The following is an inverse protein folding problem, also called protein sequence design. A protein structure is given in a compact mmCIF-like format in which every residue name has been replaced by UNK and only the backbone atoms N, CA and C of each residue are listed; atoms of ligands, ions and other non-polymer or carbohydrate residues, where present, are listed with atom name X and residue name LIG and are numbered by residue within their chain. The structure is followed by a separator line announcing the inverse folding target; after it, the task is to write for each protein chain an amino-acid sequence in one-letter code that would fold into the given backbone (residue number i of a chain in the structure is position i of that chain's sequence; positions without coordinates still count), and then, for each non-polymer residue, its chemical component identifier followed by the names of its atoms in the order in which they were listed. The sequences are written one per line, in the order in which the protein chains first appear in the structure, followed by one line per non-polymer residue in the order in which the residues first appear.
data_IF_902812200381
#
_entry.id   IF_902812200381
#
_cell.length_a   1.000
_cell.length_b   1.000
_cell.length_c   1.000
_cell.angle_alpha   90.00
_cell.angle_beta   90.00
_cell.angle_gamma   90.00
#
_symmetry.space_group_name_H-M   'P 1'
#
loop_
_entity.id
_entity.type
_entity.pdbx_description
1 polymer ?
#
# COMPACT_ATOMS: atom_id res chain seq x y z
N UNK A 1 2.78 0.79 15.36
CA UNK A 1 2.28 2.08 16.39
C UNK A 1 0.66 1.80 16.34
N UNK A 2 0.50 1.33 17.71
CA UNK A 2 -0.91 0.85 17.94
C UNK A 2 -1.39 0.60 19.26
N UNK A 3 -0.59 -0.48 19.65
CA UNK A 3 -0.84 -0.98 21.14
C UNK A 3 0.37 -0.61 21.91
N UNK A 4 1.22 -0.83 20.67
CA UNK A 4 3.09 -0.78 20.96
C UNK A 4 3.08 0.75 20.30
N UNK A 5 4.83 0.97 20.67
CA UNK A 5 5.25 2.62 19.52
C UNK A 5 5.12 1.70 18.54
N UNK A 6 5.77 2.88 17.44
CA UNK A 6 7.11 2.56 16.66
C UNK A 6 7.73 1.45 16.23
N UNK A 7 8.99 2.23 17.51
CA UNK A 7 10.13 1.04 17.90
C UNK A 7 10.04 0.02 18.53
N UNK A 8 8.66 -0.10 19.62
CA UNK A 8 8.60 -1.43 20.08
C UNK A 8 8.18 -2.62 18.98
N UNK A 9 7.32 -2.38 17.74
CA UNK A 9 6.74 -2.92 16.85
C UNK A 9 7.85 -3.41 15.97
N UNK A 10 8.93 -2.27 15.98
CA UNK A 10 9.52 -2.50 14.69
C UNK A 10 10.87 -3.61 15.51
N UNK A 11 11.41 -3.63 16.42
CA UNK A 11 12.27 -4.43 17.04
C UNK A 11 11.41 -5.58 17.61
N UNK A 12 10.48 -5.85 18.12
CA UNK A 12 9.64 -7.25 18.28
C UNK A 12 9.39 -7.95 17.52
N UNK A 13 8.52 -7.42 15.90
CA UNK A 13 8.16 -8.01 14.78
C UNK A 13 8.93 -7.56 13.61
N UNK A 14 8.45 -6.22 13.20
CA UNK A 14 8.56 -5.79 12.04
C UNK A 14 9.92 -6.21 11.29
N UNK A 15 11.11 -5.94 12.13
CA UNK A 15 12.57 -6.36 11.50
C UNK A 15 12.85 -8.14 11.33
N UNK A 16 12.28 -8.71 11.87
CA UNK A 16 12.19 -10.21 11.61
C UNK A 16 11.47 -10.73 10.27
N UNK A 17 10.08 -9.98 10.20
CA UNK A 17 9.25 -10.34 8.84
C UNK A 17 10.04 -9.30 7.59
N UNK A 18 10.61 -8.56 7.84
CA UNK A 18 11.98 -7.86 6.71
C UNK A 18 12.86 -9.01 6.56
N UNK A 19 13.30 -9.14 7.65
CA UNK A 19 14.53 -10.52 7.69
C UNK A 19 14.18 -11.79 7.28
N UNK A 20 13.47 -12.34 7.35
CA UNK A 20 12.39 -13.55 6.93
C UNK A 20 11.91 -13.39 5.12
N UNK A 21 11.50 -11.95 4.81
CA UNK A 21 11.26 -12.14 3.39
C UNK A 21 12.40 -11.98 2.57
N UNK A 22 13.51 -11.40 3.13
CA UNK A 22 14.76 -11.41 1.68
C UNK A 22 15.64 -12.83 2.09
N UNK A 23 15.07 -13.94 3.27
CA UNK A 23 15.74 -15.36 3.49
C UNK A 23 14.97 -15.91 2.30
N UNK A 24 13.74 -15.66 2.54
CA UNK A 24 12.65 -16.57 2.04
C UNK A 24 12.22 -16.32 0.47
N UNK A 25 11.79 -15.13 -0.07
CA UNK A 25 11.92 -14.67 -1.07
C UNK A 25 12.44 -15.25 -2.42
N UNK A 26 14.01 -15.24 -2.03
CA UNK A 26 14.90 -15.79 -2.75
C UNK A 26 14.98 -17.68 -3.28
N UNK A 27 14.13 -18.26 -2.50
CA UNK A 27 14.24 -19.30 -2.11
C UNK A 27 12.87 -20.27 -2.97
N UNK A 28 11.84 -19.65 -3.40
CA UNK A 28 10.95 -19.54 -4.63
C UNK A 28 10.86 -18.82 -5.42
N UNK A 29 10.85 -19.41 -6.61
CA UNK A 29 10.58 -18.75 -7.76
C UNK A 29 9.16 -18.01 -7.52
N UNK A 30 8.25 -18.56 -7.26
CA UNK A 30 6.87 -17.95 -7.32
C UNK A 30 6.03 -17.12 -6.20
N UNK A 31 7.26 -17.16 -5.27
CA UNK A 31 6.82 -16.56 -4.12
C UNK A 31 7.19 -14.51 -4.22
N UNK A 32 5.90 -14.12 -3.52
CA UNK A 32 5.84 -12.66 -4.05
C UNK A 32 5.09 -12.12 -2.89
N UNK A 33 5.32 -10.80 -2.32
CA UNK A 33 5.60 -10.29 -1.25
C UNK A 33 5.40 -8.64 -2.04
N UNK A 34 4.10 -7.81 -0.58
CA UNK A 34 3.79 -6.70 -1.09
C UNK A 34 4.13 -5.58 0.05
N UNK A 35 4.42 -4.74 0.20
CA UNK A 35 5.05 -3.99 1.14
C UNK A 35 4.29 -2.43 1.64
N UNK A 36 4.04 -1.62 2.05
CA UNK A 36 3.07 -0.37 2.21
C UNK A 36 3.76 0.51 2.97
N UNK A 37 4.19 0.44 4.55
CA UNK A 37 4.46 1.55 4.95
C UNK A 37 5.94 1.76 5.15
N UNK A 38 6.50 3.05 3.90
CA UNK A 38 7.93 3.44 3.97
C UNK A 38 8.50 3.74 5.07
N UNK A 39 7.56 4.07 6.03
CA UNK A 39 8.65 4.42 7.39
C UNK A 39 9.29 3.35 8.40
N UNK A 40 8.75 1.76 8.46
CA UNK A 40 9.35 0.55 8.76
C UNK A 40 10.49 0.68 7.71
N UNK A 41 10.41 -0.06 6.23
CA UNK A 41 10.73 0.14 5.54
C UNK A 41 12.58 0.99 5.07
N UNK A 42 12.23 2.36 5.97
CA UNK A 42 13.66 3.21 5.84
C UNK A 42 14.71 2.98 7.56
N UNK A 43 13.42 2.46 8.41
CA UNK A 43 14.08 2.36 9.48
C UNK A 43 15.30 0.95 9.29
N UNK A 44 14.43 0.07 8.58
CA UNK A 44 15.10 -0.78 8.92
C UNK A 44 16.25 -1.33 7.57
N UNK A 45 15.98 -0.28 6.25
CA UNK A 45 17.40 -0.44 5.03
C UNK A 45 18.39 0.47 5.82
N UNK A 46 18.25 1.19 7.03
CA UNK A 46 19.25 2.22 7.84
C UNK A 46 20.07 0.98 8.60
N UNK A 47 19.72 0.24 8.95
CA UNK A 47 20.51 -1.45 9.67
C UNK A 47 21.43 -2.17 9.11
N UNK A 48 21.12 -1.83 7.77
CA UNK A 48 21.49 -2.97 6.98
C UNK A 48 22.81 -2.91 5.98
N UNK A 49 23.59 -4.22 6.20
CA UNK A 49 24.59 -4.18 5.22
C UNK A 49 24.76 -4.19 3.94
N UNK A 50 25.59 -3.57 3.18
CA UNK A 50 25.86 -3.60 1.70
C UNK A 50 25.27 -4.34 1.06
N UNK A 51 25.77 -5.60 1.37
CA UNK A 51 25.17 -7.18 0.81
C UNK A 51 23.69 -7.28 1.07
N UNK A 52 23.02 -7.31 2.01
CA UNK A 52 21.81 -7.31 2.25
C UNK A 52 20.65 -6.30 1.04
N UNK A 53 21.54 -4.95 1.56
CA UNK A 53 21.04 -4.55 0.82
C UNK A 53 20.87 -4.35 -0.68
N UNK A 54 21.46 -4.86 -1.68
CA UNK A 54 21.85 -5.26 -2.66
C UNK A 54 21.26 -6.50 -3.65
N UNK A 55 20.94 -7.08 -2.46
CA UNK A 55 19.92 -8.17 -2.23
C UNK A 55 18.28 -7.29 -2.27
N UNK A 56 17.87 -7.07 -1.60
CA UNK A 56 16.90 -6.45 -1.25
C UNK A 56 16.36 -5.38 -2.72
N UNK A 57 17.34 -4.74 -3.06
CA UNK A 57 16.92 -4.25 -4.30
C UNK A 57 16.94 -4.69 -5.83
N UNK A 58 17.62 -6.21 -5.67
CA UNK A 58 17.41 -7.27 -6.67
C UNK A 58 16.37 -7.67 -6.64
N UNK A 59 15.45 -8.28 -5.38
CA UNK A 59 14.31 -8.54 -5.31
C UNK A 59 12.85 -7.51 -5.92
N UNK A 60 13.38 -6.42 -5.73
CA UNK A 60 12.18 -5.15 -6.34
C UNK A 60 11.65 -5.58 -7.58
N UNK A 61 10.64 -6.32 -7.72
CA UNK A 61 10.33 -6.27 -8.82
C UNK A 61 8.91 -6.42 -9.30
N UNK A 62 8.06 -6.29 -9.81
CA UNK A 62 6.50 -6.28 -9.62
C UNK A 62 6.12 -7.61 -9.64
N UNK A 63 6.65 -8.28 -9.68
CA UNK A 63 6.47 -10.14 -9.43
C UNK A 63 6.97 -10.33 -8.01
N UNK A 64 7.66 -10.10 -7.59
CA UNK A 64 8.76 -10.35 -6.43
C UNK A 64 8.12 -9.84 -5.08
N UNK A 65 8.84 -8.83 -5.36
CA UNK A 65 8.58 -7.41 -4.08
C UNK A 65 7.99 -6.62 -4.84
N UNK A 66 6.89 -6.08 -4.37
CA UNK A 66 6.06 -4.72 -5.14
C UNK A 66 5.54 -3.80 -3.77
N UNK A 67 6.34 -2.60 -3.58
CA UNK A 67 5.89 -1.71 -3.34
C UNK A 67 4.81 -1.30 -3.27
N UNK A 68 3.70 -0.83 -2.37
CA UNK A 68 1.85 -0.57 -2.76
C UNK A 68 1.94 0.58 -1.85
N UNK A 69 0.97 1.96 -2.62
CA UNK A 69 1.25 3.07 -2.28
C UNK A 69 2.56 3.92 -1.82
N UNK A 70 3.46 3.36 -1.25
CA UNK A 70 4.69 3.96 -1.09
C UNK A 70 4.25 5.12 -0.50
N UNK A 71 3.52 5.45 0.76
CA UNK A 71 3.71 6.74 1.76
C UNK A 71 4.31 6.08 2.99
N UNK A 72 4.38 7.41 4.25
CA UNK A 72 5.52 7.13 4.96
C UNK A 72 4.46 6.12 5.66
N UNK A 73 3.56 5.91 5.79
CA UNK A 73 2.15 5.35 6.57
C UNK A 73 1.12 5.08 5.51
N UNK A 74 0.14 3.95 5.77
CA UNK A 74 -1.42 3.89 5.42
C UNK A 74 -2.26 4.72 5.89
N UNK A 75 -2.47 6.47 5.57
CA UNK A 75 -3.13 7.16 6.04
C UNK A 75 -4.57 6.99 6.39
N UNK A 76 -5.17 7.61 7.35
CA UNK A 76 -6.44 8.21 7.43
C UNK A 76 -6.86 8.71 6.87
N UNK A 77 -8.09 8.51 6.28
CA UNK A 77 -8.90 8.50 5.35
C UNK A 77 -10.05 9.35 5.40
N UNK A 78 -10.32 9.83 6.93
CA UNK A 78 -11.53 10.40 8.05
C UNK A 78 -10.95 11.77 8.26
N UNK A 79 -10.17 12.12 9.11
CA UNK A 79 -9.96 12.93 9.79
C UNK A 79 -8.68 14.04 9.28
N UNK A 80 -7.81 13.32 8.14
CA UNK A 80 -6.53 14.01 7.93
C UNK A 80 -6.79 14.78 6.63
N UNK A 81 -6.46 15.85 6.61
CA UNK A 81 -6.24 16.83 5.52
C UNK A 81 -5.41 16.19 4.12
N UNK A 82 -6.04 16.75 3.41
CA UNK A 82 -4.72 16.57 1.96
C UNK A 82 -3.91 17.34 2.05
N UNK A 83 -3.24 18.51 2.51
CA UNK A 83 -2.51 18.16 3.18
C UNK A 83 -0.88 17.22 4.00
N UNK A 84 -1.51 16.89 4.90
CA UNK A 84 -0.62 16.16 5.35
C UNK A 84 -1.06 14.96 4.46
N UNK A 85 -1.55 14.16 3.83
CA UNK A 85 -1.84 13.04 2.49
C UNK A 85 -0.20 13.17 1.54
N UNK A 86 -0.13 14.61 1.18
CA UNK A 86 0.88 14.68 -0.30
C UNK A 86 2.11 14.73 0.94
N UNK A 87 2.14 15.15 2.03
CA UNK A 87 3.43 15.32 2.50
C UNK A 87 3.89 13.80 3.11
N UNK A 88 3.01 13.44 3.74
CA UNK A 88 3.63 11.55 3.84
C UNK A 88 3.94 11.38 2.49
N UNK A 89 2.87 11.08 1.48
CA UNK A 89 3.55 10.35 0.22
C UNK A 89 4.34 10.87 -0.28
N UNK A 90 4.87 11.94 -0.38
CA UNK A 90 5.93 12.67 -0.36
C UNK A 90 7.05 12.45 0.05
N UNK A 91 7.22 11.86 1.65
CA UNK A 91 8.36 11.39 2.22
C UNK A 91 8.49 9.95 1.26
N UNK A 92 7.19 9.04 1.97
CA UNK A 92 8.29 7.75 1.03
C UNK A 92 8.56 7.55 -0.17
N UNK A 93 7.69 8.42 -1.03
CA UNK A 93 8.01 8.59 -2.56
C UNK A 93 9.34 8.94 -2.52
N UNK A 94 10.13 10.38 -1.62
CA UNK A 94 11.34 10.75 -2.11
C UNK A 94 11.93 9.95 -1.74
N UNK A 95 12.07 9.36 -0.42
CA UNK A 95 13.23 8.25 -0.06
C UNK A 95 13.09 6.98 -0.62
N UNK A 96 12.24 6.41 -1.25
CA UNK A 96 11.88 5.35 -2.56
C UNK A 96 13.13 5.43 -3.71
N UNK A 97 12.79 7.21 -4.53
CA UNK A 97 13.50 7.20 -5.46
C UNK A 97 15.22 7.78 -4.83
N UNK A 98 15.70 7.95 -3.81
CA UNK A 98 16.73 7.99 -3.27
C UNK A 98 17.53 6.67 -2.96
N UNK A 99 16.97 5.72 -2.27
CA UNK A 99 17.47 4.84 -2.26
C UNK A 99 16.92 3.50 -2.97
N UNK A 100 16.38 3.27 -3.49
CA UNK A 100 15.62 2.02 -3.89
C UNK A 100 15.59 2.48 -5.99
N UNK A 101 15.81 1.09 -6.87
CA UNK A 101 15.48 1.14 -8.28
C UNK A 101 14.18 1.95 -8.54
N UNK A 102 14.28 2.16 -9.75
CA UNK A 102 12.74 2.99 -10.02
C UNK A 102 11.53 2.38 -10.31
N UNK A 103 12.17 0.87 -10.06
CA UNK A 103 11.03 -0.10 -10.52
C UNK A 103 10.56 -0.07 -9.24
N UNK A 104 10.97 0.40 -8.10
CA UNK A 104 10.22 0.42 -7.05
C UNK A 104 9.26 1.14 -6.64
N UNK A 105 8.87 2.21 -7.77
CA UNK A 105 8.03 3.40 -7.53
C UNK A 105 6.73 2.43 -7.37
N UNK A 106 5.30 2.61 -7.00
CA UNK A 106 4.15 2.30 -6.38
C UNK A 106 3.71 2.47 -7.77
N UNK A 107 2.61 1.49 -8.44
CA UNK A 107 1.68 1.63 -9.39
C UNK A 107 0.33 1.11 -8.59
N UNK A 108 0.01 0.88 -7.80
CA UNK A 108 -1.30 0.25 -7.00
C UNK A 108 -1.17 1.18 -5.20
N UNK A 109 -2.53 1.91 -4.94
CA UNK A 109 -2.50 2.08 -3.69
C UNK A 109 -3.34 0.73 -3.36
N UNK A 110 -3.06 0.35 -1.84
CA UNK A 110 -3.39 -0.41 -0.79
C UNK A 110 -4.41 0.29 0.39
N UNK A 111 -4.84 0.33 0.49
CA UNK A 111 -5.48 0.71 1.35
C UNK A 111 -6.52 -0.02 2.62
N UNK A 112 -6.22 -0.85 3.42
CA UNK A 112 -7.25 -1.74 3.76
C UNK A 112 -7.44 -1.98 5.68
N UNK A 113 -6.72 -0.86 5.99
CA UNK A 113 -6.97 -0.38 7.28
C UNK A 113 -7.80 0.72 7.60
N UNK A 114 -7.79 1.73 6.69
CA UNK A 114 -8.20 3.25 7.72
C UNK A 114 -10.09 2.76 7.81
N UNK A 115 -10.45 3.36 8.54
CA UNK A 115 -11.83 3.56 9.21
C UNK A 115 -12.91 4.24 7.77
N UNK A 116 -13.16 3.32 6.87
CA UNK A 116 -14.11 4.24 5.97
C UNK A 116 -13.17 5.43 4.64
N UNK A 117 -13.60 5.02 3.63
CA UNK A 117 -13.02 5.83 2.22
C UNK A 117 -13.29 7.31 1.87
N UNK A 118 -12.19 7.99 1.60
CA UNK A 118 -12.52 9.37 1.30
C UNK A 118 -12.39 9.23 -0.58
N UNK A 119 -13.36 10.04 -0.87
CA UNK A 119 -12.88 10.14 -2.91
C UNK A 119 -11.78 11.08 -2.81
N UNK A 120 -11.32 12.07 -1.67
CA UNK A 120 -9.97 12.86 -2.35
C UNK A 120 -9.03 11.82 -2.21
N UNK A 121 -8.90 10.63 -1.99
CA UNK A 121 -7.21 9.66 -2.10
C UNK A 121 -7.06 9.66 -4.00
N UNK A 122 -8.16 8.79 -4.17
CA UNK A 122 -8.07 8.69 -5.36
C UNK A 122 -7.62 9.91 -6.54
N UNK A 123 -7.86 10.94 -6.22
CA UNK A 123 -7.65 12.04 -6.85
C UNK A 123 -5.85 12.80 -6.48
N UNK A 124 -5.36 12.52 -5.63
CA UNK A 124 -3.88 12.38 -5.03
C UNK A 124 -3.28 11.43 -5.73
N UNK A 125 -3.74 10.21 -5.38
CA UNK A 125 -2.99 8.70 -6.08
C UNK A 125 -2.83 9.24 -7.48
N UNK A 126 -3.77 9.24 -8.55
CA UNK A 126 -3.99 9.57 -9.61
C UNK A 126 -2.68 10.80 -10.18
N UNK A 127 -2.78 11.63 -9.40
CA UNK A 127 -1.43 12.83 -9.66
C UNK A 127 -0.29 12.24 -8.77
N UNK A 128 0.10 11.55 -8.73
CA UNK A 128 1.53 10.27 -7.95
C UNK A 128 1.17 9.28 -9.48
N UNK A 129 0.47 9.45 -10.26
CA UNK A 129 0.93 7.90 -11.03
C UNK A 129 0.63 6.72 -10.91
N UNK A 130 -0.30 6.77 -9.41
CA UNK A 130 -0.75 5.25 -9.41
C UNK A 130 -1.98 5.26 -10.12
N UNK A 131 -2.58 4.00 -10.79
CA UNK A 131 -3.76 4.08 -11.54
C UNK A 131 -4.73 2.87 -10.76
N UNK A 132 -4.25 2.27 -9.84
CA UNK A 132 -5.16 0.88 -9.78
C UNK A 132 -5.29 1.08 -8.06
N UNK A 133 -6.54 1.21 -7.19
CA UNK A 133 -6.57 0.52 -5.82
C UNK A 133 -7.34 -0.21 -5.34
N UNK A 134 -6.66 -0.32 -4.38
CA UNK A 134 -7.67 -1.50 -3.19
C UNK A 134 -7.76 -1.58 -2.46
N UNK A 135 -9.52 -1.31 -1.97
CA UNK A 135 -9.74 -0.80 -0.56
C UNK A 135 -10.89 -2.11 0.18
N UNK A 136 -10.99 -1.84 1.50
CA UNK A 136 -11.43 -2.79 2.03
C UNK A 136 -12.84 -2.09 3.32
N UNK A 137 -12.22 -1.15 4.20
CA UNK A 137 -13.36 -1.63 5.33
C UNK A 137 -14.22 -0.26 4.73
N UNK A 138 -15.44 -0.74 4.26
CA UNK A 138 -16.26 -0.36 3.36
C UNK A 138 -17.95 -1.34 4.02
N UNK A 139 -18.87 -0.64 4.36
CA UNK A 139 -20.18 -0.47 4.60
C UNK A 139 -20.86 -1.94 4.50
N UNK A 140 -21.02 -2.98 5.24
CA UNK A 140 -21.27 -4.39 4.92
C UNK A 140 -22.49 -4.18 3.68
N UNK A 141 -23.77 -3.24 3.86
CA UNK A 141 -24.77 -3.51 3.23
C UNK A 141 -24.01 -3.37 1.91
N UNK A 142 -23.22 -2.04 2.20
CA UNK A 142 -22.44 -1.89 0.85
C UNK A 142 -21.97 -2.81 -0.57
N UNK A 143 -20.80 -3.80 0.77
CA UNK A 143 -20.41 -4.78 -0.37
C UNK A 143 -21.06 -5.76 -0.82
N UNK A 144 -22.31 -6.36 0.43
CA UNK A 144 -23.43 -6.94 -0.13
C UNK A 144 -24.11 -6.27 -1.31
N UNK A 145 -24.53 -4.91 -1.80
CA UNK A 145 -25.23 -4.84 -2.77
C UNK A 145 -24.41 -4.70 -4.22
N UNK A 146 -23.20 -4.21 -3.98
CA UNK A 146 -21.91 -4.33 -4.60
C UNK A 146 -21.76 -5.52 -5.51
N UNK A 147 -21.99 -6.75 -4.28
CA UNK A 147 -21.20 -7.99 -4.80
C UNK A 147 -22.36 -8.78 -5.42
N UNK A 148 -23.87 -8.75 -5.01
CA UNK A 148 -24.69 -8.72 -6.18
C UNK A 148 -24.87 -8.35 -7.54
N UNK A 149 -24.28 -7.32 -7.60
CA UNK A 149 -24.55 -6.42 -9.26
C UNK A 149 -22.77 -6.76 -9.99
N UNK A 150 -22.02 -7.54 -8.95
CA UNK A 150 -20.89 -7.92 -9.76
C UNK A 150 -19.96 -6.30 -10.16
N UNK A 151 -20.05 -5.36 -9.07
CA UNK A 151 -19.96 -3.95 -9.10
C UNK A 151 -18.84 -3.66 -8.06
N UNK A 152 -17.87 -4.96 -7.23
CA UNK A 152 -16.82 -4.74 -6.67
C UNK A 152 -15.70 -3.95 -7.40
N UNK A 153 -15.33 -3.92 -8.50
CA UNK A 153 -14.59 -3.47 -9.24
C UNK A 153 -15.63 -2.32 -9.75
N UNK A 154 -14.97 -0.89 -9.73
CA UNK A 154 -15.47 -0.03 -10.53
C UNK A 154 -14.09 1.16 -10.91
N UNK A 155 -14.87 1.98 -12.08
CA UNK A 155 -13.89 2.99 -12.06
C UNK A 155 -13.98 4.48 -10.84
N UNK A 156 -13.51 4.86 -9.94
CA UNK A 156 -13.74 5.75 -9.20
C UNK A 156 -13.70 7.49 -9.75
N UNK A 157 -14.67 7.87 -10.54
CA UNK A 157 -14.60 9.19 -10.98
C UNK A 157 -15.19 10.24 -9.75
N UNK A 158 -14.56 11.20 -9.63
CA UNK A 158 -15.01 12.60 -9.20
C UNK A 158 -16.25 13.00 -9.26
N UNK A 159 -16.91 13.17 -8.20
CA UNK A 159 -18.67 13.98 -8.02
C UNK A 159 -18.59 15.16 -8.71
N UNK A 160 -18.67 15.20 -9.86
CA UNK A 160 -18.77 16.71 -11.07
C UNK A 160 -17.88 16.45 -12.06
N UNK A 161 -17.18 15.73 -12.29
CA UNK A 161 -16.31 15.46 -13.45
C UNK A 161 -16.67 14.69 -14.65
N UNK A 162 -16.49 15.57 -16.20
CA UNK A 162 -17.32 14.81 -17.05
C UNK A 162 -16.08 13.82 -17.77
N UNK A 163 -15.92 13.02 -17.03
CA UNK A 163 -15.90 11.58 -18.15
C UNK A 163 -14.69 11.72 -18.98
N UNK A 164 -13.67 12.53 -18.04
CA UNK A 164 -11.95 12.40 -19.23
C UNK A 164 -10.85 12.01 -18.88
N UNK A 165 -10.63 12.50 -17.37
CA UNK A 165 -9.26 12.58 -17.37
C UNK A 165 -8.10 11.35 -16.36
N UNK A 166 -8.96 10.70 -15.88
CA UNK A 166 -8.03 9.39 -14.84
C UNK A 166 -9.13 8.00 -14.75
N UNK A 167 -8.83 7.35 -15.52
CA UNK A 167 -8.98 5.63 -15.15
C UNK A 167 -8.57 5.32 -13.50
N UNK A 168 -8.84 5.62 -12.70
CA UNK A 168 -8.42 5.44 -11.46
C UNK A 168 -9.51 4.35 -11.07
N UNK A 169 -8.70 2.85 -10.98
CA UNK A 169 -9.46 1.51 -11.05
C UNK A 169 -9.55 0.93 -9.66
N UNK A 170 -10.45 0.94 -9.03
CA UNK A 170 -10.78 0.62 -7.52
C UNK A 170 -11.14 -0.78 -8.00
N UNK A 171 -10.50 -1.70 -7.00
CA UNK A 171 -11.00 -2.96 -6.23
C UNK A 171 -11.46 -3.11 -4.78
N UNK A 172 -12.64 -3.16 -4.57
CA UNK A 172 -13.43 -3.40 -3.08
C UNK A 172 -13.43 -5.20 -3.24
N UNK A 173 -12.11 -5.09 -1.73
CA UNK A 173 -12.67 -6.46 -1.29
C UNK A 173 -13.88 -7.04 -0.72
N UNK A 174 -14.58 -7.97 -1.14
CA UNK A 174 -16.09 -8.50 -1.26
C UNK A 174 -16.21 -8.65 0.80
N UNK A 175 -15.26 -9.15 1.78
CA UNK A 175 -15.37 -9.70 2.56
C UNK A 175 -15.32 -9.12 4.30
N UNK A 176 -15.67 -9.12 5.14
CA UNK A 176 -15.39 -8.13 6.51
C UNK A 176 -14.22 -7.62 6.78
N UNK A 177 -13.05 -8.78 6.73
CA UNK A 177 -11.46 -8.36 7.04
C UNK A 177 -10.35 -8.81 6.20
N UNK A 178 -9.41 -8.36 5.98
CA UNK A 178 -8.17 -8.42 5.14
C UNK A 178 -7.55 -9.72 5.89
N UNK A 179 -7.81 -10.44 6.40
CA UNK A 179 -6.94 -12.13 7.26
C UNK A 179 -7.40 -12.42 6.35
N UNK A 180 -6.65 -13.71 6.87
CA UNK A 180 -6.59 -14.75 5.36
C UNK A 180 -7.96 -15.39 5.47
N UNK A 181 -8.63 -16.03 6.57
CA UNK A 181 -10.23 -16.64 6.36
C UNK A 181 -11.02 -16.02 5.62
N UNK A 182 -11.09 -14.47 5.56
CA UNK A 182 -12.30 -14.09 5.02
C UNK A 182 -11.62 -13.24 3.93
N UNK A 183 -10.36 -14.15 3.14
CA UNK A 183 -9.59 -13.62 1.65
C UNK A 183 -9.77 -14.53 0.58
N UNK A 184 -9.87 -15.46 1.03
CA UNK A 184 -10.13 -16.68 0.06
C UNK A 184 -11.69 -16.75 -0.21
#
# INVERSE_FOLDING_TARGET
GWLRTFEEYFDAQTKQILDSMVAHLPQQDQMSFIYADVSFLELWCGGLDETTSDKVKSLITPVRLELVTGGWVMTDEANTHYNAIIAELMEGHEWIRNHLPKEALPRVHWSIDPFGISPTLPFIMSAANITREAIQRIHYSVKKELAKQRNLEFVYFRCGDSRKSTDFRTLMFPFYSYDVPHTW
#
